data_IF_365257535589
#
_entry.id   IF_365257535589
#
_cell.length_a   1.000
_cell.length_b   1.000
_cell.length_c   1.000
_cell.angle_alpha   90.00
_cell.angle_beta   90.00
_cell.angle_gamma   90.00
#
_symmetry.space_group_name_H-M   'P 1'
#
loop_
_entity.id
_entity.type
_entity.pdbx_description
1 polymer ?
#
# COMPACT_ATOMS: atom_id res chain seq x y z
N UNK A 1 6.30 -6.13 -11.77
CA UNK A 1 5.50 -6.22 -11.20
C UNK A 1 5.23 -7.44 -9.97
N UNK A 2 4.64 -7.12 -8.65
CA UNK A 2 5.26 -8.20 -7.88
C UNK A 2 3.44 -8.63 -7.39
N UNK A 3 4.04 -9.43 -6.04
CA UNK A 3 2.14 -10.00 -6.14
C UNK A 3 2.78 -10.11 -4.02
N UNK A 4 2.18 -9.81 -3.31
CA UNK A 4 1.84 -9.49 -2.16
C UNK A 4 1.30 -9.90 -0.68
N UNK A 5 1.11 -10.50 0.15
CA UNK A 5 0.29 -10.64 1.11
C UNK A 5 0.43 -9.75 2.17
N UNK A 6 -0.65 -9.48 2.86
CA UNK A 6 -0.31 -8.45 3.83
C UNK A 6 -1.83 -7.76 4.64
N UNK A 7 -2.14 -7.07 5.42
CA UNK A 7 -2.67 -6.37 5.78
C UNK A 7 -2.58 -4.63 5.73
N UNK A 8 -4.21 -4.65 4.74
CA UNK A 8 -3.96 -3.06 4.71
C UNK A 8 -4.02 -2.27 6.27
N UNK A 9 -3.19 -0.84 6.25
CA UNK A 9 -3.18 -0.06 7.93
C UNK A 9 -3.59 1.37 7.05
N UNK A 10 -4.34 2.14 7.38
CA UNK A 10 -4.45 3.52 7.65
C UNK A 10 -3.40 4.20 8.26
N UNK A 11 -2.78 4.68 7.95
CA UNK A 11 -1.39 5.71 9.09
C UNK A 11 -1.84 7.04 8.91
N UNK A 12 -2.13 7.68 9.50
CA UNK A 12 -2.61 9.37 10.17
C UNK A 12 -1.66 9.94 10.39
N UNK A 13 -0.57 9.71 9.14
CA UNK A 13 0.72 11.10 9.47
C UNK A 13 0.82 12.17 8.52
N UNK A 14 0.28 13.16 8.99
CA UNK A 14 0.63 14.14 8.30
C UNK A 14 -1.09 14.64 7.30
N UNK A 15 -0.92 13.72 6.15
CA UNK A 15 -1.73 13.69 4.95
C UNK A 15 -2.68 12.73 4.92
N UNK A 16 -2.54 11.24 6.09
CA UNK A 16 -2.87 10.06 5.90
C UNK A 16 -2.89 9.89 4.63
N UNK A 17 -2.29 8.50 5.15
CA UNK A 17 -1.53 7.41 3.92
C UNK A 17 -2.14 5.56 4.33
N UNK A 18 -2.94 5.36 2.96
CA UNK A 18 -3.73 3.89 2.83
C UNK A 18 -1.75 2.94 2.68
N UNK A 19 -1.56 2.08 3.24
CA UNK A 19 -0.89 1.40 3.30
C UNK A 19 -0.96 -0.40 3.43
N UNK A 20 0.01 -1.10 2.70
CA UNK A 20 -0.11 -2.79 2.90
C UNK A 20 1.22 -3.06 3.89
N UNK A 21 0.94 -3.25 5.08
CA UNK A 21 1.92 -4.52 5.66
C UNK A 21 2.31 -5.46 5.33
N UNK A 22 2.88 -6.05 4.96
CA UNK A 22 2.97 -7.71 4.02
C UNK A 22 3.37 -8.68 5.28
N UNK A 23 3.65 -9.76 5.37
CA UNK A 23 3.62 -10.78 6.30
C UNK A 23 5.20 -11.11 6.37
N UNK A 24 6.71 -10.24 5.27
CA UNK A 24 7.63 -10.24 5.64
C UNK A 24 8.19 -9.15 6.31
N UNK A 25 6.65 -8.26 6.76
CA UNK A 25 7.15 -6.91 7.24
C UNK A 25 7.82 -5.83 6.40
N UNK A 26 7.24 -5.91 5.43
CA UNK A 26 7.42 -4.93 4.12
C UNK A 26 6.77 -3.76 3.87
N UNK A 27 6.51 -2.67 4.20
CA UNK A 27 5.44 -1.71 4.01
C UNK A 27 5.67 -1.07 2.72
N UNK A 28 4.19 -1.17 2.18
CA UNK A 28 4.03 -0.58 0.44
C UNK A 28 3.06 0.19 0.81
N UNK A 29 2.89 1.64 0.35
CA UNK A 29 2.07 2.66 -0.03
C UNK A 29 1.52 2.56 -0.69
N UNK A 30 0.36 2.79 -1.03
CA UNK A 30 -1.26 2.26 -2.04
C UNK A 30 -1.01 3.36 -2.80
N UNK A 31 -0.87 3.46 -3.61
CA UNK A 31 -0.97 4.07 -5.03
C UNK A 31 -2.69 4.40 -5.40
N UNK A 32 -3.45 5.22 -4.86
CA UNK A 32 -4.51 5.53 -5.17
C UNK A 32 -5.52 4.17 -5.31
N UNK A 33 -5.62 3.99 -4.13
CA UNK A 33 -6.08 2.56 -3.71
C UNK A 33 -7.43 2.52 -4.22
N UNK A 34 -8.73 1.51 -4.55
CA UNK A 34 -10.07 1.55 -4.62
C UNK A 34 -10.69 1.32 -3.62
N UNK A 35 -12.04 1.90 -3.00
CA UNK A 35 -12.76 2.21 -2.02
C UNK A 35 -12.46 0.91 -1.11
N UNK A 36 -12.54 -0.43 -1.80
CA UNK A 36 -12.62 -1.93 -1.26
C UNK A 36 -11.33 -1.99 -0.47
N UNK A 37 -10.42 -1.13 -0.50
CA UNK A 37 -9.00 -1.83 0.08
C UNK A 37 -8.77 -0.36 0.73
N UNK A 38 -9.69 0.04 0.91
CA UNK A 38 -9.86 1.48 2.00
C UNK A 38 -10.10 1.16 3.44
N UNK A 39 -9.92 -0.14 3.65
CA UNK A 39 -10.09 -0.73 4.89
C UNK A 39 -9.11 -1.10 6.31
N UNK A 40 -8.86 -0.42 7.10
CA UNK A 40 -8.22 -0.68 8.11
C UNK A 40 -8.08 -2.14 8.87
N UNK A 41 -6.72 -3.19 8.75
CA UNK A 41 -7.13 -4.30 9.07
C UNK A 41 -7.67 -5.48 7.74
N UNK A 42 -8.08 -5.13 6.71
CA UNK A 42 -8.38 -6.18 5.79
C UNK A 42 -7.02 -6.78 5.09
N UNK A 43 -6.92 -8.39 5.55
CA UNK A 43 -6.17 -9.05 4.91
C UNK A 43 -6.36 -9.35 3.49
N UNK A 44 -5.41 -8.88 2.54
CA UNK A 44 -5.40 -8.92 1.38
C UNK A 44 -4.09 -9.86 0.64
N UNK A 45 -4.17 -10.15 -0.60
CA UNK A 45 -3.23 -10.60 -1.11
C UNK A 45 -3.45 -9.85 -2.89
N UNK A 46 -2.35 -8.45 -3.12
CA UNK A 46 -2.38 -7.76 -4.26
C UNK A 46 -1.89 -8.62 -4.91
N UNK A 47 -1.61 -7.65 -6.43
CA UNK A 47 -0.83 -7.62 -7.36
C UNK A 47 -0.84 -6.56 -8.43
N UNK A 48 0.39 -5.72 -8.46
CA UNK A 48 0.76 -4.49 -8.21
C UNK A 48 1.86 -4.05 -9.19
N UNK A 49 2.41 -2.79 -9.30
CA UNK A 49 3.49 -1.94 -10.13
C UNK A 49 4.29 -1.43 -9.51
N UNK A 50 5.27 -1.67 -8.37
CA UNK A 50 5.97 -0.61 -7.83
C UNK A 50 6.43 0.29 -8.50
N UNK A 51 6.40 1.58 -8.54
CA UNK A 51 6.41 3.10 -9.08
C UNK A 51 7.62 3.73 -8.50
N UNK A 52 8.77 3.75 -9.33
CA UNK A 52 10.30 4.14 -8.91
C UNK A 52 10.33 5.22 -9.63
N UNK A 53 9.05 5.97 -10.42
CA UNK A 53 8.92 6.67 -10.94
C UNK A 53 8.27 7.96 -10.37
N UNK A 54 7.48 8.02 -9.02
CA UNK A 54 7.00 9.03 -8.57
C UNK A 54 7.31 9.04 -6.85
N UNK A 55 7.01 10.13 -6.42
CA UNK A 55 7.14 10.36 -4.93
C UNK A 55 6.11 10.40 -4.07
N UNK A 56 6.40 10.18 -2.62
CA UNK A 56 5.24 10.80 -2.14
C UNK A 56 5.85 11.46 -0.85
N UNK A 57 4.62 12.24 -0.39
CA UNK A 57 4.86 13.14 0.95
C UNK A 57 4.71 12.54 2.08
N UNK A 58 4.29 10.95 2.19
CA UNK A 58 4.24 10.11 3.28
C UNK A 58 5.48 9.65 3.94
N UNK A 59 6.16 9.06 2.78
CA UNK A 59 7.59 8.52 2.69
C UNK A 59 7.79 7.50 3.57
N UNK A 60 6.92 6.51 3.51
CA UNK A 60 6.68 5.14 4.95
C UNK A 60 6.66 3.74 3.83
N UNK A 61 7.43 4.16 2.86
CA UNK A 61 7.82 2.74 2.10
C UNK A 61 7.46 3.32 0.47
N UNK A 62 7.92 1.49 -0.01
CA UNK A 62 7.72 1.75 -1.75
C UNK A 62 5.96 1.88 -2.33
N UNK A 63 6.11 2.46 -3.14
CA UNK A 63 4.52 2.83 -3.75
C UNK A 63 4.38 1.52 -4.53
N UNK A 64 3.13 1.13 -4.47
CA UNK A 64 2.29 0.05 -5.22
C UNK A 64 1.49 0.44 -5.73
N UNK A 65 1.12 0.67 -7.29
CA UNK A 65 0.06 0.45 -7.99
C UNK A 65 -0.59 -0.20 -8.05
N UNK A 66 -1.88 -1.34 -7.59
CA UNK A 66 -2.61 -2.13 -7.62
C UNK A 66 -3.39 -2.66 -9.06
N UNK A 67 -3.50 -3.42 -9.50
CA UNK A 67 -3.96 -4.26 -10.43
C UNK A 67 -5.00 -4.82 -10.26
N UNK A 68 -4.65 -6.02 -9.74
CA UNK A 68 -5.64 -6.60 -8.54
C UNK A 68 -5.81 -7.88 -7.36
#
# INVERSE_FOLDING_TARGET
MIKVTGIIKYQDIGVGVWTLVSESGETYELYQPSENLRQDGLKVTLQGKIRDDIMSMAMVGQILEVHK
#
